data_IF_014924522681
#
_entry.id   IF_014924522681
#
_cell.length_a   1.000
_cell.length_b   1.000
_cell.length_c   1.000
_cell.angle_alpha   90.00
_cell.angle_beta   90.00
_cell.angle_gamma   90.00
#
_symmetry.space_group_name_H-M   'P 1'
#
loop_
_entity.id
_entity.type
_entity.pdbx_description
1 polymer ?
#
# COMPACT_ATOMS: atom_id res chain seq x y z
N UNK A 1 -220.13 -26.51 -34.92
CA UNK A 1 -218.30 -27.24 -35.54
C UNK A 1 -217.21 -26.92 -34.64
N UNK A 2 -217.01 -25.71 -34.02
CA UNK A 2 -216.44 -25.20 -33.29
C UNK A 2 -215.56 -26.09 -32.91
N UNK A 3 -216.18 -26.80 -31.86
CA UNK A 3 -215.81 -28.28 -30.59
C UNK A 3 -215.03 -29.25 -31.60
N UNK A 4 -215.20 -29.82 -32.72
CA UNK A 4 -214.22 -30.31 -33.69
C UNK A 4 -212.90 -29.68 -34.23
N UNK A 5 -213.08 -28.38 -34.27
CA UNK A 5 -211.57 -27.46 -35.29
C UNK A 5 -210.73 -27.29 -33.80
N UNK A 6 -211.73 -27.35 -32.63
CA UNK A 6 -210.71 -26.48 -31.11
C UNK A 6 -210.05 -28.38 -30.85
N UNK A 7 -210.91 -29.53 -31.34
CA UNK A 7 -210.38 -30.50 -30.50
C UNK A 7 -209.05 -31.34 -31.84
N UNK A 8 -209.33 -30.50 -33.06
CA UNK A 8 -208.57 -31.19 -34.03
C UNK A 8 -207.11 -30.30 -33.74
N UNK A 9 -207.67 -28.81 -33.25
CA UNK A 9 -206.49 -27.60 -33.14
C UNK A 9 -205.52 -28.37 -31.87
N UNK A 10 -206.13 -28.80 -30.68
CA UNK A 10 -205.30 -29.44 -29.30
C UNK A 10 -205.05 -31.07 -30.24
N UNK A 11 -205.37 -31.58 -30.65
CA UNK A 11 -204.68 -32.78 -30.86
C UNK A 11 -203.33 -32.68 -31.78
N UNK A 12 -203.64 -31.60 -32.14
CA UNK A 12 -202.20 -31.24 -33.25
C UNK A 12 -201.36 -30.24 -32.36
N UNK A 13 -201.91 -29.37 -31.31
CA UNK A 13 -200.84 -28.75 -30.25
C UNK A 13 -200.08 -29.78 -29.63
N UNK A 14 -200.84 -30.41 -29.16
CA UNK A 14 -200.50 -31.93 -28.02
C UNK A 14 -199.51 -32.54 -28.92
N UNK A 15 -199.70 -33.34 -29.98
CA UNK A 15 -198.44 -34.16 -31.17
C UNK A 15 -197.30 -33.13 -31.26
N UNK A 16 -197.31 -31.63 -31.68
CA UNK A 16 -196.35 -30.49 -31.05
C UNK A 16 -196.23 -30.48 -30.19
N UNK A 17 -196.09 -30.85 -28.88
CA UNK A 17 -195.84 -30.62 -27.77
C UNK A 17 -195.04 -32.18 -27.53
N UNK A 18 -195.32 -33.59 -27.94
CA UNK A 18 -194.60 -34.23 -27.89
C UNK A 18 -193.58 -34.52 -29.03
N UNK A 19 -193.71 -33.89 -30.35
CA UNK A 19 -192.50 -33.71 -30.82
C UNK A 19 -191.40 -33.01 -30.41
N UNK A 20 -191.41 -31.66 -29.77
CA UNK A 20 -190.85 -30.76 -29.17
C UNK A 20 -190.02 -31.66 -27.96
N UNK A 21 -190.81 -32.24 -26.50
CA UNK A 21 -190.66 -32.54 -26.19
C UNK A 21 -189.52 -33.68 -26.28
N UNK A 22 -189.75 -34.47 -27.36
CA UNK A 22 -188.96 -35.72 -27.50
C UNK A 22 -187.96 -35.05 -28.49
N UNK A 23 -187.71 -34.50 -28.81
CA UNK A 23 -186.63 -33.46 -29.39
C UNK A 23 -185.74 -32.86 -28.32
N UNK A 24 -186.46 -32.01 -27.09
CA UNK A 24 -185.84 -31.65 -26.08
C UNK A 24 -185.13 -32.89 -25.51
N UNK A 25 -185.83 -34.16 -25.36
CA UNK A 25 -184.77 -35.24 -24.49
C UNK A 25 -183.78 -35.89 -25.41
N UNK A 26 -183.74 -35.65 -27.01
CA UNK A 26 -182.53 -36.14 -27.47
C UNK A 26 -181.59 -35.21 -27.41
N UNK A 27 -181.71 -33.96 -27.41
CA UNK A 27 -180.92 -32.70 -27.14
C UNK A 27 -180.14 -33.22 -25.78
N UNK A 28 -181.01 -33.30 -24.46
CA UNK A 28 -180.55 -33.41 -23.03
C UNK A 28 -180.20 -34.36 -23.32
N UNK A 29 -180.02 -35.73 -24.14
CA UNK A 29 -179.24 -36.94 -24.23
C UNK A 29 -177.66 -36.42 -24.40
N UNK A 30 -178.01 -35.90 -25.76
CA UNK A 30 -176.54 -35.40 -26.77
C UNK A 30 -176.35 -34.56 -25.44
N UNK A 31 -176.61 -33.05 -25.36
CA UNK A 31 -175.65 -32.76 -24.09
C UNK A 31 -174.88 -33.34 -23.18
N UNK A 32 -175.77 -34.33 -22.45
CA UNK A 32 -175.35 -35.53 -21.35
C UNK A 32 -174.10 -35.94 -21.90
N UNK A 33 -173.93 -36.55 -22.97
CA UNK A 33 -173.42 -37.13 -23.24
C UNK A 33 -172.26 -36.56 -23.92
N UNK A 34 -172.40 -34.99 -24.60
CA UNK A 34 -171.29 -34.30 -24.62
C UNK A 34 -170.39 -33.88 -23.56
N UNK A 35 -171.01 -33.98 -22.69
CA UNK A 35 -170.66 -33.24 -20.88
C UNK A 35 -169.77 -34.54 -20.56
N UNK A 36 -170.40 -35.94 -20.37
CA UNK A 36 -169.68 -36.99 -20.20
C UNK A 36 -168.26 -37.18 -20.88
N UNK A 37 -168.31 -36.96 -22.23
CA UNK A 37 -167.06 -37.32 -23.30
C UNK A 37 -165.99 -36.36 -22.79
N UNK A 38 -166.32 -35.05 -22.86
CA UNK A 38 -165.83 -34.08 -22.12
C UNK A 38 -165.08 -33.97 -20.28
N UNK A 39 -165.69 -34.22 -19.83
CA UNK A 39 -165.53 -34.40 -18.57
C UNK A 39 -164.34 -35.81 -18.62
N UNK A 40 -164.56 -36.59 -19.18
CA UNK A 40 -163.31 -37.85 -19.40
C UNK A 40 -162.04 -37.31 -20.45
N UNK A 41 -162.14 -36.78 -21.65
CA UNK A 41 -161.24 -35.85 -22.15
C UNK A 41 -160.30 -34.93 -21.55
N UNK A 42 -160.82 -34.22 -20.56
CA UNK A 42 -160.49 -33.38 -19.41
C UNK A 42 -159.47 -34.42 -18.37
N UNK A 43 -160.31 -35.18 -17.88
CA UNK A 43 -159.56 -36.58 -17.05
C UNK A 43 -158.74 -36.92 -17.63
N UNK A 44 -158.34 -37.70 -18.40
CA UNK A 44 -157.32 -38.17 -19.64
C UNK A 44 -155.79 -37.10 -19.39
N UNK A 45 -156.58 -36.00 -19.94
CA UNK A 45 -155.53 -34.76 -19.90
C UNK A 45 -155.28 -34.46 -18.28
N UNK A 46 -155.87 -34.54 -17.07
CA UNK A 46 -155.15 -34.08 -16.02
C UNK A 46 -153.98 -34.80 -15.68
N UNK A 47 -154.55 -36.58 -16.28
CA UNK A 47 -154.01 -37.81 -15.61
C UNK A 47 -152.39 -37.86 -16.25
N UNK A 48 -152.38 -36.80 -17.82
CA UNK A 48 -150.99 -36.73 -18.66
C UNK A 48 -150.58 -35.51 -18.12
N UNK A 49 -150.87 -34.20 -17.81
CA UNK A 49 -150.21 -33.43 -17.12
C UNK A 49 -149.98 -34.07 -15.95
N UNK A 50 -150.44 -34.55 -15.43
CA UNK A 50 -149.92 -34.69 -13.82
C UNK A 50 -148.69 -35.71 -14.14
N UNK A 51 -148.25 -36.65 -15.04
CA UNK A 51 -147.40 -37.77 -15.08
C UNK A 51 -146.31 -37.07 -15.50
N UNK A 52 -146.08 -35.40 -16.35
CA UNK A 52 -145.30 -34.95 -16.87
C UNK A 52 -144.81 -33.98 -15.84
N UNK A 53 -145.42 -33.58 -15.14
CA UNK A 53 -145.28 -33.05 -13.79
C UNK A 53 -144.33 -34.20 -12.82
N UNK A 54 -144.97 -34.96 -12.27
CA UNK A 54 -143.92 -36.26 -11.78
C UNK A 54 -142.48 -36.43 -12.82
N UNK A 55 -142.68 -36.50 -13.57
CA UNK A 55 -141.24 -36.79 -14.68
C UNK A 55 -140.39 -35.40 -14.16
N UNK A 56 -141.26 -34.24 -14.09
CA UNK A 56 -139.97 -33.02 -13.96
C UNK A 56 -139.51 -32.77 -12.58
N UNK A 57 -140.24 -33.48 -11.89
CA UNK A 57 -140.01 -33.42 -10.25
C UNK A 57 -138.74 -34.32 -10.37
N UNK A 58 -138.97 -35.40 -10.70
CA UNK A 58 -137.71 -36.40 -10.37
C UNK A 58 -136.91 -35.79 -10.69
N UNK A 59 -136.98 -35.38 -12.44
CA UNK A 59 -135.86 -34.87 -13.05
C UNK A 59 -134.81 -33.61 -12.20
N UNK A 60 -135.73 -32.76 -11.87
CA UNK A 60 -135.40 -31.78 -10.59
C UNK A 60 -135.05 -32.07 -9.86
N UNK A 61 -135.20 -33.34 -9.15
CA UNK A 61 -134.24 -33.65 -7.77
C UNK A 61 -133.36 -34.67 -7.86
N UNK A 62 -133.17 -35.11 -9.24
CA UNK A 62 -131.59 -35.64 -9.93
C UNK A 62 -130.92 -34.72 -10.12
N UNK A 63 -130.93 -33.80 -10.80
CA UNK A 63 -130.07 -32.10 -10.88
C UNK A 63 -130.03 -31.95 -9.60
N UNK A 64 -130.62 -31.90 -8.75
CA UNK A 64 -130.74 -30.91 -7.40
C UNK A 64 -129.45 -31.96 -6.52
N UNK A 65 -129.67 -33.55 -6.67
CA UNK A 65 -128.54 -34.20 -6.00
C UNK A 65 -127.26 -34.63 -6.59
N UNK A 66 -127.53 -34.02 -8.27
CA UNK A 66 -126.21 -34.36 -8.97
C UNK A 66 -125.46 -32.86 -8.61
N UNK A 67 -126.04 -31.71 -8.43
CA UNK A 67 -125.75 -30.32 -8.03
C UNK A 67 -125.16 -30.67 -6.54
N UNK A 68 -125.61 -30.66 -5.89
CA UNK A 68 -124.98 -30.87 -4.26
C UNK A 68 -123.77 -32.10 -4.32
N UNK A 69 -123.39 -32.87 -5.26
CA UNK A 69 -122.43 -34.18 -5.11
C UNK A 69 -121.10 -33.51 -5.72
N UNK A 70 -122.12 -32.40 -6.73
CA UNK A 70 -120.25 -31.71 -7.67
C UNK A 70 -120.02 -30.33 -6.59
N UNK A 71 -121.05 -30.05 -5.45
CA UNK A 71 -119.99 -28.45 -4.48
C UNK A 71 -119.73 -29.45 -3.74
N UNK A 72 -120.05 -30.52 -2.95
CA UNK A 72 -118.84 -31.70 -2.07
C UNK A 72 -118.00 -32.07 -2.92
N UNK A 73 -117.99 -32.26 -3.89
CA UNK A 73 -116.29 -32.71 -4.81
C UNK A 73 -115.52 -31.21 -4.69
N UNK A 74 -116.17 -30.77 -5.42
CA UNK A 74 -115.66 -29.00 -5.37
C UNK A 74 -114.67 -28.66 -4.55
N UNK A 75 -115.68 -28.81 -2.84
CA UNK A 75 -115.22 -28.37 -1.92
C UNK A 75 -113.91 -29.20 -1.25
N UNK A 76 -113.71 -30.52 -1.59
CA UNK A 76 -113.43 -31.21 -0.79
C UNK A 76 -111.84 -31.35 -1.92
N UNK A 77 -111.73 -31.02 -2.97
CA UNK A 77 -110.34 -31.27 -4.11
C UNK A 77 -110.14 -29.36 -3.84
N UNK A 78 -110.82 -28.66 -3.12
CA UNK A 78 -110.29 -27.06 -2.28
C UNK A 78 -109.96 -27.05 -1.22
N UNK A 79 -110.43 -28.50 -0.73
CA UNK A 79 -109.43 -28.09 1.02
C UNK A 79 -108.04 -29.19 0.69
N UNK A 80 -107.75 -30.23 -0.16
CA UNK A 80 -106.87 -30.47 -0.65
C UNK A 80 -106.33 -29.81 -1.58
N UNK A 81 -106.60 -28.52 -2.19
CA UNK A 81 -105.54 -27.73 -3.19
C UNK A 81 -104.54 -27.03 -2.10
N UNK A 82 -105.37 -26.37 -0.96
CA UNK A 82 -105.00 -25.64 0.02
C UNK A 82 -104.02 -26.24 1.19
N UNK A 83 -104.07 -27.82 1.05
CA UNK A 83 -103.43 -28.57 2.17
C UNK A 83 -101.93 -28.60 1.17
N UNK A 84 -102.04 -28.91 -0.03
CA UNK A 84 -100.91 -29.43 -0.94
C UNK A 84 -100.24 -28.25 -1.14
N UNK A 85 -100.88 -26.85 -1.16
CA UNK A 85 -100.07 -25.87 -1.81
C UNK A 85 -99.22 -25.53 0.18
N UNK A 86 -99.98 -25.54 0.83
CA UNK A 86 -99.30 -25.30 1.97
C UNK A 86 -98.04 -26.78 2.38
N UNK A 87 -98.41 -27.67 1.98
CA UNK A 87 -97.33 -28.99 2.15
C UNK A 87 -96.00 -28.09 1.56
N UNK A 88 -95.97 -27.86 0.34
CA UNK A 88 -95.59 -27.21 -0.89
C UNK A 88 -94.53 -25.91 -0.54
N UNK A 89 -95.32 -24.77 0.54
CA UNK A 89 -94.41 -23.93 1.27
C UNK A 89 -93.83 -24.21 2.24
N UNK A 90 -94.37 -25.31 3.24
CA UNK A 90 -93.05 -25.65 4.38
C UNK A 90 -92.19 -26.61 3.52
N UNK A 91 -92.40 -26.94 2.67
CA UNK A 91 -91.13 -27.45 1.96
C UNK A 91 -90.56 -26.58 1.43
N UNK A 92 -90.57 -25.68 0.57
CA UNK A 92 -89.69 -24.51 0.40
C UNK A 92 -89.16 -24.05 1.46
N UNK A 93 -89.76 -23.80 2.71
CA UNK A 93 -89.32 -22.79 3.62
C UNK A 93 -88.05 -23.20 4.61
N UNK A 94 -87.50 -24.97 4.50
CA UNK A 94 -87.04 -25.68 4.57
C UNK A 94 -86.05 -25.94 4.03
N UNK A 95 -86.27 -25.87 2.77
CA UNK A 95 -85.22 -26.16 1.79
C UNK A 95 -84.42 -25.24 1.35
N UNK A 96 -85.21 -23.79 1.61
CA UNK A 96 -84.30 -22.36 1.50
C UNK A 96 -83.16 -22.01 2.82
N UNK A 97 -83.85 -21.92 4.48
CA UNK A 97 -83.34 -22.60 5.28
C UNK A 97 -81.95 -23.43 5.48
N UNK A 98 -81.76 -24.95 4.60
CA UNK A 98 -80.81 -25.21 4.31
C UNK A 98 -79.90 -25.07 3.17
N UNK A 99 -80.60 -24.18 2.53
CA UNK A 99 -79.73 -23.21 1.11
C UNK A 99 -78.96 -22.68 1.97
N UNK A 100 -79.30 -21.55 3.13
CA UNK A 100 -78.61 -20.64 3.82
C UNK A 100 -77.56 -20.95 4.40
N UNK A 101 -77.97 -21.92 5.39
CA UNK A 101 -76.81 -22.68 6.31
C UNK A 101 -75.85 -23.41 5.26
N UNK A 102 -75.92 -24.48 4.05
CA UNK A 102 -75.06 -24.22 3.60
C UNK A 102 -74.67 -23.77 3.01
N UNK A 103 -74.71 -21.70 2.48
CA UNK A 103 -74.21 -20.75 1.79
C UNK A 103 -73.23 -20.26 3.10
N UNK A 104 -73.76 -19.97 4.42
CA UNK A 104 -72.77 -19.70 5.36
C UNK A 104 -71.80 -20.66 5.49
N UNK A 105 -71.69 -21.95 5.62
CA UNK A 105 -70.61 -22.84 5.75
C UNK A 105 -69.75 -22.86 4.81
N UNK A 106 -70.37 -22.62 3.63
CA UNK A 106 -69.40 -22.62 2.11
C UNK A 106 -68.60 -20.52 2.67
N UNK A 107 -68.87 -20.10 2.75
CA UNK A 107 -68.64 -19.19 3.01
C UNK A 107 -67.44 -18.63 4.35
N UNK A 108 -67.65 -19.63 5.18
CA UNK A 108 -66.98 -19.86 6.23
C UNK A 108 -65.30 -20.61 6.22
N UNK A 109 -66.08 -21.79 5.22
CA UNK A 109 -64.75 -22.63 4.34
C UNK A 109 -64.08 -22.07 3.61
N UNK A 110 -64.79 -21.01 2.36
CA UNK A 110 -63.66 -20.05 1.71
C UNK A 110 -63.01 -19.11 2.74
N UNK A 111 -63.67 -18.09 3.26
CA UNK A 111 -62.65 -17.39 4.79
C UNK A 111 -61.40 -18.18 5.41
N UNK A 112 -61.18 -19.31 5.78
CA UNK A 112 -60.90 -20.05 6.66
C UNK A 112 -59.37 -20.67 5.08
N UNK A 113 -59.80 -20.62 3.94
CA UNK A 113 -59.20 -21.53 2.97
C UNK A 113 -58.07 -19.71 2.66
N UNK A 114 -58.80 -18.67 2.35
CA UNK A 114 -57.90 -17.34 1.77
C UNK A 114 -57.14 -16.83 3.12
N UNK A 115 -57.24 -17.70 4.46
CA UNK A 115 -56.77 -16.97 5.27
C UNK A 115 -55.20 -18.14 5.57
N UNK A 116 -55.57 -19.20 5.00
CA UNK A 116 -54.30 -20.13 4.82
C UNK A 116 -53.70 -20.40 3.39
N UNK A 117 -54.52 -19.63 2.58
CA UNK A 117 -53.31 -19.26 1.28
C UNK A 117 -52.19 -17.75 1.84
N UNK A 118 -52.80 -17.18 2.60
CA UNK A 118 -52.23 -15.89 3.08
C UNK A 118 -51.18 -16.25 4.00
N UNK A 119 -51.13 -17.16 4.84
CA UNK A 119 -50.18 -18.11 5.99
C UNK A 119 -49.36 -18.50 4.91
N UNK A 120 -49.39 -19.79 3.52
CA UNK A 120 -48.47 -19.97 2.59
C UNK A 120 -47.69 -18.97 2.32
N UNK A 121 -48.11 -17.68 1.63
CA UNK A 121 -47.37 -16.50 0.51
C UNK A 121 -46.73 -15.78 1.98
N UNK A 122 -47.08 -15.94 3.56
CA UNK A 122 -45.91 -15.11 4.85
C UNK A 122 -45.12 -16.53 4.80
N UNK A 123 -45.12 -17.60 4.90
CA UNK A 123 -44.03 -18.76 4.63
C UNK A 123 -43.19 -18.91 3.78
N UNK A 124 -44.08 -18.61 2.28
CA UNK A 124 -42.72 -18.46 1.58
C UNK A 124 -42.17 -17.40 1.19
N UNK A 125 -42.39 -16.77 1.59
CA UNK A 125 -41.96 -15.13 1.89
C UNK A 125 -40.50 -14.89 2.57
N UNK A 126 -40.98 -15.68 3.94
CA UNK A 126 -39.62 -16.28 5.14
C UNK A 126 -38.76 -17.15 4.46
N UNK A 127 -38.98 -17.97 4.00
CA UNK A 127 -38.23 -18.96 3.30
C UNK A 127 -37.51 -18.18 2.20
N UNK A 128 -38.22 -17.47 1.42
CA UNK A 128 -36.95 -17.05 0.23
C UNK A 128 -36.00 -15.79 1.12
N UNK A 129 -36.35 -15.39 2.31
CA UNK A 129 -35.88 -14.02 2.78
C UNK A 129 -34.22 -14.82 3.48
N UNK A 130 -34.66 -16.34 4.17
CA UNK A 130 -33.91 -17.29 4.65
C UNK A 130 -32.69 -17.55 3.62
N UNK A 131 -33.02 -18.16 2.83
CA UNK A 131 -31.91 -18.45 1.61
C UNK A 131 -31.30 -16.99 1.12
N UNK A 132 -31.88 -16.21 1.33
CA UNK A 132 -30.96 -15.19 0.81
C UNK A 132 -30.22 -14.48 2.01
N UNK A 133 -30.41 -14.61 3.01
CA UNK A 133 -29.18 -14.32 4.24
C UNK A 133 -28.58 -15.65 4.41
N UNK A 134 -28.83 -16.66 4.06
CA UNK A 134 -27.91 -17.80 4.00
C UNK A 134 -27.01 -17.75 3.13
N UNK A 135 -27.38 -17.48 1.47
CA UNK A 135 -26.05 -16.98 0.32
C UNK A 135 -25.39 -16.11 0.87
N UNK A 136 -25.98 -14.53 1.68
CA UNK A 136 -25.12 -13.91 1.70
C UNK A 136 -24.57 -13.85 3.09
N UNK A 137 -24.69 -14.85 3.89
CA UNK A 137 -23.60 -15.14 4.96
C UNK A 137 -22.56 -16.33 4.69
N UNK A 138 -22.69 -16.96 3.66
CA UNK A 138 -22.28 -17.78 3.28
C UNK A 138 -20.53 -17.08 2.45
N UNK A 139 -20.95 -15.67 1.70
CA UNK A 139 -20.19 -15.11 0.92
C UNK A 139 -19.33 -14.01 2.04
N UNK A 140 -19.92 -13.95 3.13
CA UNK A 140 -19.29 -12.77 4.31
C UNK A 140 -18.66 -13.95 4.93
N UNK A 141 -18.55 -15.36 4.79
CA UNK A 141 -17.68 -16.21 5.35
C UNK A 141 -16.31 -16.22 4.47
N UNK A 142 -16.70 -16.53 3.30
CA UNK A 142 -15.78 -16.70 1.95
C UNK A 142 -14.38 -15.45 2.33
N UNK A 143 -15.00 -14.19 2.63
CA UNK A 143 -14.77 -12.74 2.44
C UNK A 143 -13.55 -13.03 4.03
N UNK A 144 -14.23 -13.34 5.06
CA UNK A 144 -13.64 -13.49 6.16
C UNK A 144 -12.62 -14.26 6.31
N UNK A 145 -12.67 -15.47 5.33
CA UNK A 145 -11.97 -16.52 5.76
C UNK A 145 -10.70 -16.04 4.65
N UNK A 146 -10.84 -15.33 3.18
CA UNK A 146 -9.75 -14.55 2.74
C UNK A 146 -8.80 -13.08 3.57
N UNK A 147 -9.65 -12.68 3.67
CA UNK A 147 -8.83 -11.63 4.93
C UNK A 147 -8.20 -11.85 5.83
N UNK A 148 -9.01 -13.15 6.37
CA UNK A 148 -7.88 -14.28 7.58
C UNK A 148 -6.97 -14.65 7.09
N UNK A 149 -6.78 -15.07 5.52
CA UNK A 149 -5.09 -15.57 5.13
C UNK A 149 -4.54 -15.01 4.47
N UNK A 150 -5.24 -13.51 4.06
CA UNK A 150 -4.49 -12.45 3.86
C UNK A 150 -3.63 -11.79 5.07
N UNK A 151 -4.02 -11.76 6.25
CA UNK A 151 -3.45 -10.97 7.58
C UNK A 151 -2.47 -12.47 8.10
N UNK A 152 -2.97 -13.26 7.86
CA UNK A 152 -1.77 -14.27 8.16
C UNK A 152 -0.20 -14.26 6.84
N UNK A 153 -0.45 -14.35 5.98
CA UNK A 153 0.53 -13.77 5.15
C UNK A 153 1.45 -12.22 5.23
N UNK A 154 0.70 -11.22 5.22
CA UNK A 154 1.01 -10.07 6.09
C UNK A 154 1.98 -10.42 7.75
N UNK A 155 1.29 -10.86 8.42
CA UNK A 155 2.12 -11.41 9.70
C UNK A 155 3.16 -11.82 9.62
N UNK A 156 3.37 -12.91 8.95
CA UNK A 156 4.57 -13.49 8.72
C UNK A 156 5.79 -12.79 7.90
N UNK A 157 5.25 -11.73 6.78
CA UNK A 157 6.16 -11.46 6.31
C UNK A 157 6.68 -10.44 7.53
N UNK A 158 6.28 -9.32 7.76
CA UNK A 158 6.37 -8.84 9.24
C UNK A 158 7.44 -9.28 10.02
N UNK A 159 6.95 -10.72 10.33
CA UNK A 159 7.37 -11.27 11.18
C UNK A 159 9.54 -11.69 10.52
N UNK A 160 9.29 -11.91 8.94
CA UNK A 160 10.27 -12.27 8.68
C UNK A 160 11.54 -11.27 8.43
N UNK A 161 10.25 -9.90 7.92
CA UNK A 161 11.33 -8.30 7.83
C UNK A 161 11.70 -7.97 9.51
N UNK A 162 11.28 -7.95 10.56
CA UNK A 162 11.50 -8.06 11.75
C UNK A 162 12.82 -9.03 11.93
N UNK A 163 12.91 -10.20 11.35
CA UNK A 163 13.89 -10.73 11.75
C UNK A 163 15.37 -10.23 10.70
N UNK A 164 15.21 -10.18 9.57
CA UNK A 164 16.23 -9.34 9.35
C UNK A 164 16.80 -8.14 9.35
N UNK A 165 15.72 -7.26 9.99
CA UNK A 165 16.18 -5.90 10.68
C UNK A 165 16.92 -6.11 11.96
N UNK A 166 17.01 -7.33 12.24
CA UNK A 166 17.84 -7.73 13.82
C UNK A 166 19.06 -8.33 13.34
N UNK A 167 19.09 -8.60 12.36
CA UNK A 167 20.49 -9.16 11.80
C UNK A 167 21.13 -8.42 11.29
N UNK A 168 20.81 -7.29 10.83
CA UNK A 168 21.22 -5.79 10.07
C UNK A 168 21.53 -5.19 10.97
N UNK A 169 20.59 -4.67 12.45
CA UNK A 169 21.07 -4.17 13.45
C UNK A 169 22.74 -5.13 14.49
N UNK A 170 22.60 -6.28 14.30
CA UNK A 170 23.44 -6.50 15.05
C UNK A 170 24.89 -7.04 14.21
N UNK A 171 24.85 -6.98 12.90
CA UNK A 171 25.89 -6.72 12.15
C UNK A 171 26.32 -5.10 12.02
N UNK A 172 25.34 -4.19 12.36
CA UNK A 172 26.06 -2.50 12.40
C UNK A 172 26.52 -3.12 13.55
N UNK A 173 25.89 -2.98 14.59
CA UNK A 173 26.33 -3.13 16.35
C UNK A 173 28.30 -4.14 16.45
N UNK A 174 28.34 -4.82 15.37
CA UNK A 174 29.55 -5.85 15.25
C UNK A 174 30.73 -4.78 14.34
N UNK A 175 29.99 -3.98 13.53
CA UNK A 175 30.99 -3.24 12.47
C UNK A 175 31.03 -2.34 13.61
N UNK A 176 30.17 -1.56 14.32
CA UNK A 176 30.70 -0.39 15.14
C UNK A 176 31.78 -0.46 16.30
N UNK A 177 31.22 -1.72 16.64
CA UNK A 177 32.64 -2.48 17.62
C UNK A 177 34.36 -2.60 17.01
N UNK A 178 34.22 -2.95 16.14
CA UNK A 178 35.40 -3.30 14.88
C UNK A 178 35.96 -1.55 14.45
N UNK A 179 35.31 -0.66 14.45
CA UNK A 179 35.78 0.70 14.26
C UNK A 179 36.12 0.79 15.43
N UNK A 180 35.24 0.82 16.89
CA UNK A 180 36.08 1.63 18.00
C UNK A 180 37.08 0.89 18.10
N UNK A 181 37.32 -0.13 18.16
CA UNK A 181 38.66 -1.04 17.97
C UNK A 181 39.71 -0.35 17.23
N UNK A 182 39.32 -0.58 16.36
CA UNK A 182 40.36 0.66 15.26
C UNK A 182 40.97 1.98 15.43
N UNK A 183 40.04 2.53 15.62
CA UNK A 183 40.44 4.13 16.18
C UNK A 183 41.12 4.29 17.58
N UNK A 184 40.99 3.23 18.59
CA UNK A 184 42.00 2.98 19.66
C UNK A 184 43.15 2.83 19.05
N UNK A 185 43.90 1.25 18.42
CA UNK A 185 44.59 1.23 17.55
C UNK A 185 45.57 2.16 17.03
N UNK A 186 44.61 3.37 16.06
CA UNK A 186 45.37 4.44 15.33
C UNK A 186 45.55 5.37 16.40
N UNK A 187 44.87 5.80 17.66
CA UNK A 187 45.13 6.99 18.40
C UNK A 187 46.13 6.48 19.11
N UNK A 188 46.60 4.83 19.54
CA UNK A 188 47.85 4.66 20.21
C UNK A 188 48.93 4.35 19.03
N UNK A 189 48.95 4.49 18.01
CA UNK A 189 49.50 4.17 16.91
C UNK A 189 50.48 5.74 16.96
N UNK A 190 49.29 6.97 16.84
CA UNK A 190 49.99 8.22 16.64
C UNK A 190 50.72 8.77 18.03
N UNK A 191 50.20 7.97 19.35
CA UNK A 191 50.42 8.83 20.00
C UNK A 191 52.11 8.07 20.51
N UNK A 192 52.54 6.81 19.61
CA UNK A 192 53.58 6.02 19.61
C UNK A 192 54.81 6.85 18.28
N UNK A 193 53.82 6.99 17.58
CA UNK A 193 54.68 7.51 16.51
C UNK A 193 55.17 9.10 16.60
N UNK A 194 54.20 10.05 18.11
CA UNK A 194 54.70 11.13 18.05
C UNK A 194 55.89 11.17 19.24
N UNK A 195 55.90 10.05 20.03
CA UNK A 195 57.13 9.90 21.03
C UNK A 195 58.20 9.30 20.10
N UNK A 196 58.53 8.56 18.84
CA UNK A 196 59.17 8.06 18.75
C UNK A 196 59.66 9.50 17.04
N UNK A 197 58.99 10.92 16.78
CA UNK A 197 59.28 11.85 16.43
C UNK A 197 60.04 13.03 16.83
N UNK A 198 59.16 12.70 18.49
CA UNK A 198 60.06 13.66 19.74
C UNK A 198 61.90 13.51 19.74
N UNK A 199 61.71 12.16 19.95
CA UNK A 199 63.37 11.24 20.39
C UNK A 199 63.93 11.16 19.12
N UNK A 200 63.39 11.17 18.00
CA UNK A 200 64.48 11.37 16.79
C UNK A 200 64.65 13.09 16.76
N UNK A 201 63.70 13.40 16.64
CA UNK A 201 64.30 15.01 16.89
C UNK A 201 65.06 15.45 17.82
N UNK A 202 65.33 14.83 19.50
CA UNK A 202 66.46 14.93 20.24
C UNK A 202 67.94 14.64 19.68
N UNK A 203 67.27 13.34 18.73
CA UNK A 203 68.86 12.67 18.53
C UNK A 203 69.42 13.26 17.65
N UNK A 204 68.43 13.72 16.51
CA UNK A 204 68.95 14.46 15.37
C UNK A 204 69.66 15.84 15.86
N UNK A 205 68.99 16.52 16.92
CA UNK A 205 69.96 17.55 17.80
C UNK A 205 71.12 17.33 18.57
N UNK A 206 71.10 15.98 18.87
CA UNK A 206 72.44 15.56 19.97
C UNK A 206 73.69 15.50 18.61
N UNK A 207 72.94 14.76 17.93
CA UNK A 207 74.15 14.69 16.60
C UNK A 207 74.53 15.89 15.78
N UNK A 208 73.86 16.47 15.87
CA UNK A 208 74.01 18.56 15.60
C UNK A 208 74.76 18.89 16.59
N UNK A 209 74.72 18.84 17.42
CA UNK A 209 75.67 19.26 18.63
C UNK A 209 77.37 18.58 18.53
N UNK A 210 77.32 17.43 18.45
CA UNK A 210 78.49 16.10 18.43
C UNK A 210 79.15 17.01 17.25
N UNK A 211 78.05 17.07 15.76
CA UNK A 211 79.05 17.15 14.66
C UNK A 211 79.53 18.91 14.86
N UNK A 212 78.88 19.69 15.43
CA UNK A 212 79.54 21.32 15.52
C UNK A 212 80.81 21.28 16.68
N UNK A 213 80.46 20.40 17.46
CA UNK A 213 81.56 19.78 18.37
C UNK A 213 82.99 19.94 17.75
N UNK A 214 82.46 18.17 17.02
CA UNK A 214 83.99 18.09 16.08
C UNK A 214 84.57 18.85 15.02
N UNK A 215 83.38 19.81 14.47
CA UNK A 215 83.89 20.70 13.45
C UNK A 215 85.04 21.77 14.01
N UNK A 216 84.44 21.99 15.25
CA UNK A 216 85.42 23.02 15.78
C UNK A 216 86.64 22.68 16.47
N UNK A 217 86.36 21.47 16.91
CA UNK A 217 87.90 21.06 17.52
C UNK A 217 88.67 20.72 16.14
N UNK A 218 88.13 20.45 15.03
CA UNK A 218 89.13 20.05 13.72
C UNK A 218 90.04 21.14 13.04
N UNK A 219 89.21 22.84 13.93
CA UNK A 219 89.07 23.72 12.91
C UNK A 219 90.48 24.75 14.34
N UNK A 220 90.55 24.44 15.20
CA UNK A 220 91.60 24.87 15.79
C UNK A 220 92.98 23.69 15.98
N UNK A 221 93.16 22.76 15.32
CA UNK A 221 94.29 21.91 15.48
C UNK A 221 94.94 22.23 14.28
N UNK A 222 94.60 23.03 12.95
CA UNK A 222 95.71 22.83 11.70
C UNK A 222 96.79 24.39 11.45
N UNK A 223 96.45 25.01 12.48
CA UNK A 223 96.92 26.56 12.55
C UNK A 223 97.82 27.13 13.87
N UNK A 224 97.84 26.11 14.74
CA UNK A 224 98.98 26.27 15.67
C UNK A 224 100.08 25.44 16.63
N UNK A 225 101.23 25.53 15.71
CA UNK A 225 102.31 25.43 16.06
C UNK A 225 102.58 25.76 17.12
N UNK A 226 103.24 25.65 18.59
CA UNK A 226 103.76 26.26 19.49
C UNK A 226 104.74 26.65 19.43
N UNK A 227 104.26 28.09 19.94
CA UNK A 227 105.67 28.93 19.95
C UNK A 227 106.69 28.57 21.14
N UNK A 228 106.76 27.64 21.57
CA UNK A 228 107.29 27.41 23.04
C UNK A 228 108.23 26.02 21.92
N UNK A 229 107.87 24.96 21.67
CA UNK A 229 108.67 24.14 20.57
C UNK A 229 109.47 25.20 19.61
N UNK A 230 108.64 25.97 18.97
CA UNK A 230 109.18 26.72 17.88
C UNK A 230 110.47 27.61 18.53
N UNK A 231 110.43 28.22 19.30
CA UNK A 231 111.80 28.97 20.53
C UNK A 231 112.65 28.16 21.08
N UNK A 232 112.13 26.66 21.52
CA UNK A 232 113.12 25.54 21.84
C UNK A 232 113.77 25.34 20.97
N UNK A 233 114.12 24.87 19.40
CA UNK A 233 114.10 24.08 18.62
C UNK A 233 115.03 25.70 18.18
N UNK A 234 114.85 26.87 17.66
CA UNK A 234 115.87 27.77 17.33
C UNK A 234 116.98 27.55 18.47
N UNK A 235 116.31 28.50 19.90
CA UNK A 235 117.73 28.20 20.59
C UNK A 235 118.57 26.81 20.87
N UNK A 236 117.86 25.76 20.67
CA UNK A 236 118.54 24.35 20.46
C UNK A 236 119.81 24.69 19.35
N UNK A 237 119.49 25.05 18.39
CA UNK A 237 120.02 25.36 16.89
C UNK A 237 121.38 26.24 17.31
N UNK A 238 121.14 27.06 17.42
CA UNK A 238 122.41 28.02 18.09
C UNK A 238 122.99 27.58 19.07
N UNK A 239 122.66 27.10 20.01
CA UNK A 239 123.20 26.14 21.44
C UNK A 239 124.46 25.06 20.97
N UNK A 240 123.94 24.76 19.79
CA UNK A 240 124.06 23.13 19.30
C UNK A 240 125.06 23.37 18.22
N UNK A 241 126.22 25.29 18.24
CA UNK A 241 126.81 24.90 17.50
C UNK A 241 126.08 25.14 15.87
N UNK A 242 125.11 25.43 15.79
CA UNK A 242 124.37 25.11 14.41
C UNK A 242 124.30 23.97 13.64
N UNK A 243 123.83 23.00 14.46
CA UNK A 243 123.86 21.80 14.68
C UNK A 243 122.85 21.12 13.29
N UNK A 244 123.33 20.50 11.90
CA UNK A 244 122.39 19.84 11.07
C UNK A 244 120.90 19.37 11.68
N UNK A 245 121.27 18.35 12.25
CA UNK A 245 120.10 17.54 12.85
C UNK A 245 118.83 17.87 13.17
N UNK A 246 119.50 19.50 14.14
CA UNK A 246 118.52 20.19 14.72
C UNK A 246 117.75 21.00 13.89
N UNK A 247 118.61 21.23 12.65
CA UNK A 247 117.56 22.41 11.57
C UNK A 247 116.69 21.09 10.44
N UNK A 248 117.16 20.42 10.62
CA UNK A 248 116.82 18.52 9.76
C UNK A 248 115.30 18.34 10.29
N UNK A 249 115.48 18.77 12.26
CA UNK A 249 114.14 18.62 12.69
C UNK A 249 113.43 19.71 12.32
N UNK A 250 113.93 20.73 12.58
CA UNK A 250 113.34 22.11 12.13
C UNK A 250 112.23 22.03 10.99
N UNK A 251 112.49 21.70 9.79
CA UNK A 251 111.84 21.86 8.74
C UNK A 251 111.17 20.51 8.82
N UNK A 252 110.55 19.77 9.21
CA UNK A 252 110.18 18.00 9.71
C UNK A 252 109.00 18.66 10.55
N UNK A 253 109.27 19.94 11.25
CA UNK A 253 108.10 19.98 12.30
C UNK A 253 107.67 21.34 12.23
N UNK A 254 108.00 22.14 11.30
CA UNK A 254 107.78 23.38 11.21
C UNK A 254 107.15 23.56 9.60
N UNK A 255 107.61 22.41 8.63
CA UNK A 255 107.22 22.71 7.47
C UNK A 255 108.28 23.57 6.29
N UNK A 256 109.36 24.33 6.86
CA UNK A 256 110.26 25.08 5.87
C UNK A 256 110.68 24.30 4.67
N UNK A 257 110.67 24.75 3.39
CA UNK A 257 111.07 24.59 2.63
C UNK A 257 112.85 23.78 2.45
N UNK A 258 113.02 23.41 1.41
CA UNK A 258 114.38 22.33 1.54
C UNK A 258 115.69 24.21 1.22
N UNK A 259 114.79 24.96 0.21
CA UNK A 259 116.07 26.23 0.21
C UNK A 259 115.83 27.05 1.55
N UNK A 260 115.05 27.26 2.48
CA UNK A 260 114.99 27.79 3.62
C UNK A 260 116.01 27.15 4.79
N UNK A 261 115.99 26.02 4.63
CA UNK A 261 117.43 24.93 5.28
C UNK A 261 118.39 25.32 4.48
N UNK A 262 118.55 25.33 3.12
CA UNK A 262 119.67 25.71 2.75
C UNK A 262 120.42 26.88 3.30
N UNK A 263 119.48 28.19 2.95
CA UNK A 263 119.94 29.91 3.26
C UNK A 263 120.07 30.02 4.71
N UNK A 264 120.03 28.84 5.80
CA UNK A 264 120.20 29.02 6.99
C UNK A 264 121.42 28.26 7.37
N UNK A 265 121.35 26.97 6.48
CA UNK A 265 123.05 26.54 6.64
C UNK A 265 124.05 26.85 6.05
N UNK A 266 123.94 27.52 4.91
CA UNK A 266 125.24 28.21 4.16
C UNK A 266 125.73 29.47 4.91
N UNK A 267 124.42 30.16 5.70
CA UNK A 267 124.80 31.29 6.52
C UNK A 267 126.36 31.34 7.63
N UNK A 268 126.58 29.68 8.45
CA UNK A 268 127.20 29.36 9.16
C UNK A 268 128.85 29.50 8.78
N UNK A 269 128.84 28.42 7.19
CA UNK A 269 130.23 27.91 6.96
C UNK A 269 130.66 29.68 6.19
N UNK A 270 130.56 30.78 5.88
CA UNK A 270 130.57 32.06 5.89
C UNK A 270 131.13 32.39 7.24
N UNK A 271 130.50 32.11 8.46
CA UNK A 271 131.12 32.83 9.94
C UNK A 271 132.11 31.93 10.04
N UNK A 272 132.23 30.80 10.10
CA UNK A 272 133.68 30.10 10.45
C UNK A 272 135.17 30.29 9.30
N UNK A 273 134.76 30.62 8.00
CA UNK A 273 135.91 30.81 7.46
C UNK A 273 136.40 32.29 7.86
N UNK A 274 135.31 33.18 8.27
CA UNK A 274 135.71 34.21 8.31
C UNK A 274 136.55 34.34 10.10
N UNK A 275 136.29 33.33 10.73
CA UNK A 275 137.41 33.31 12.23
C UNK A 275 138.14 32.85 12.07
N UNK A 276 138.61 31.74 11.51
CA UNK A 276 139.91 31.03 10.73
C UNK A 276 141.09 32.74 10.02
N UNK A 277 140.00 33.16 9.05
CA UNK A 277 140.69 34.48 8.70
C UNK A 277 141.38 35.31 9.68
N UNK A 278 140.19 36.05 10.68
CA UNK A 278 140.78 36.97 11.79
C UNK A 278 141.76 35.78 12.44
N UNK A 279 141.67 34.83 12.64
CA UNK A 279 142.80 34.00 13.14
C UNK A 279 144.18 34.16 12.58
N UNK A 280 143.88 34.24 11.59
CA UNK A 280 145.48 33.39 10.84
C UNK A 280 145.88 35.49 10.54
N UNK A 281 145.32 36.06 10.26
CA UNK A 281 145.91 37.58 10.16
C UNK A 281 146.10 38.49 11.67
N UNK A 282 145.91 37.47 12.89
CA UNK A 282 146.40 37.74 13.89
C UNK A 282 147.52 36.99 14.28
N UNK A 283 147.47 35.60 13.77
CA UNK A 283 148.94 34.88 14.05
C UNK A 283 150.39 35.72 13.37
N UNK A 284 149.69 36.37 12.00
CA UNK A 284 150.95 36.30 11.33
C UNK A 284 151.18 37.96 11.21
N UNK A 285 150.33 38.80 12.48
CA UNK A 285 150.43 40.20 13.06
C UNK A 285 151.68 40.11 14.24
N UNK A 286 151.42 38.57 14.91
CA UNK A 286 152.78 38.77 16.11
C UNK A 286 153.85 38.43 15.12
N UNK A 287 153.99 37.38 13.93
CA UNK A 287 155.32 36.99 13.50
C UNK A 287 156.10 38.59 12.78
N UNK A 288 154.97 39.22 12.27
CA UNK A 288 155.38 40.77 11.58
C UNK A 288 156.00 41.31 12.45
N UNK A 289 155.40 42.13 13.49
CA UNK A 289 156.19 43.15 14.69
C UNK A 289 157.93 42.42 14.96
N UNK A 290 158.35 41.54 14.47
CA UNK A 290 159.12 41.05 15.09
C UNK A 290 160.26 41.31 14.34
N UNK A 291 160.00 41.04 12.82
CA UNK A 291 160.40 41.97 11.84
C UNK A 291 160.17 43.02 10.82
N UNK A 292 159.57 43.97 11.41
CA UNK A 292 159.20 45.48 11.10
C UNK A 292 160.11 46.23 12.08
N UNK A 293 160.56 45.97 13.00
CA UNK A 293 162.17 46.90 13.75
C UNK A 293 163.08 47.11 12.87
N UNK A 294 163.32 46.38 11.79
CA UNK A 294 164.41 45.65 11.46
C UNK A 294 164.77 46.74 10.06
N UNK A 295 163.58 46.72 9.39
CA UNK A 295 163.65 47.31 7.95
C UNK A 295 161.95 48.66 8.11
N UNK A 296 161.54 49.43 7.50
CA UNK A 296 162.52 50.72 7.49
C UNK A 296 163.86 50.58 6.43
N UNK A 297 163.13 50.19 5.33
CA UNK A 297 163.89 50.31 3.77
C UNK A 297 162.85 49.77 2.80
N UNK A 298 162.38 50.69 1.99
CA UNK A 298 161.70 50.80 1.18
C UNK A 298 160.33 49.87 0.69
N UNK A 299 159.39 49.93 -0.42
CA UNK A 299 158.43 51.36 -0.78
C UNK A 299 157.23 51.04 -1.05
N UNK A 300 155.96 51.71 -2.02
CA UNK A 300 154.97 52.01 -2.94
C UNK A 300 154.39 50.62 -3.46
N UNK A 301 153.31 50.15 -4.18
CA UNK A 301 151.87 51.22 -4.10
C UNK A 301 151.25 50.60 -4.69
N UNK A 302 150.03 50.59 -4.71
CA UNK A 302 148.68 50.96 -5.66
C UNK A 302 147.95 49.49 -6.66
N UNK A 303 146.57 49.62 -6.06
CA UNK A 303 146.15 49.39 -7.43
C UNK A 303 144.90 48.13 -8.32
N UNK A 304 143.92 47.64 -8.26
CA UNK A 304 142.76 47.82 -8.85
C UNK A 304 143.18 45.99 -9.79
N UNK A 305 141.77 45.91 -10.75
CA UNK A 305 140.40 45.58 -10.47
C UNK A 305 139.41 44.46 -11.16
N UNK A 306 138.13 44.58 -10.58
CA UNK A 306 136.82 44.45 -11.76
C UNK A 306 136.55 43.00 -11.86
N UNK A 307 135.02 42.68 -12.20
CA UNK A 307 133.85 41.80 -12.93
C UNK A 307 133.83 40.01 -12.66
N UNK A 308 132.84 39.34 -13.42
CA UNK A 308 130.87 39.09 -13.37
C UNK A 308 130.98 37.98 -13.91
N UNK A 309 129.84 37.40 -14.27
CA UNK A 309 128.19 37.31 -13.22
C UNK A 309 127.33 36.74 -13.88
N UNK A 310 125.95 36.31 -13.36
CA UNK A 310 124.78 35.86 -13.85
C UNK A 310 124.52 34.34 -14.29
N UNK A 311 123.12 33.36 -14.27
CA UNK A 311 121.85 33.60 -14.67
C UNK A 311 120.77 32.51 -14.55
N UNK A 312 119.56 32.51 -14.98
CA UNK A 312 118.79 31.47 -14.93
C UNK A 312 118.13 29.97 -14.19
N UNK A 313 117.33 29.73 -14.60
CA UNK A 313 115.27 30.02 -15.27
C UNK A 313 114.23 28.40 -14.65
N UNK A 314 112.99 28.71 -14.17
CA UNK A 314 111.81 27.63 -14.90
C UNK A 314 111.52 26.13 -14.46
N UNK A 315 110.48 25.58 -14.30
CA UNK A 315 109.19 25.89 -14.49
C UNK A 315 108.70 24.17 -14.55
N UNK A 316 107.10 23.41 -14.91
CA UNK A 316 105.89 23.94 -14.99
C UNK A 316 104.58 23.22 -14.83
N UNK A 317 103.27 23.70 -14.82
CA UNK A 317 101.86 22.78 -15.11
C UNK A 317 101.38 21.40 -13.94
N UNK A 318 100.24 20.68 -13.91
CA UNK A 318 99.32 20.65 -14.86
C UNK A 318 98.00 20.24 -14.75
N UNK A 319 97.03 19.25 -14.76
CA UNK A 319 95.48 19.58 -14.83
C UNK A 319 94.68 18.41 -13.97
N UNK A 320 93.45 18.84 -13.55
CA UNK A 320 92.09 17.60 -12.95
C UNK A 320 91.40 18.44 -13.19
N UNK A 321 89.85 17.32 -13.19
CA UNK A 321 88.17 17.58 -13.34
C UNK A 321 87.55 16.84 -11.89
N UNK A 322 86.26 16.84 -11.98
CA UNK A 322 84.94 17.27 -12.95
C UNK A 322 83.45 16.60 -12.21
N UNK A 323 82.56 16.80 -12.93
CA UNK A 323 80.93 16.13 -13.11
C UNK A 323 80.05 16.71 -12.04
N UNK A 324 78.66 16.81 -12.24
CA UNK A 324 77.46 16.97 -10.87
C UNK A 324 76.23 17.09 -12.05
N UNK A 325 75.09 17.36 -11.45
CA UNK A 325 73.81 17.66 -12.15
C UNK A 325 72.88 18.24 -11.10
N UNK A 326 71.06 18.53 -11.57
CA UNK A 326 70.15 19.11 -11.22
C UNK A 326 69.16 20.23 -11.93
N UNK A 327 67.85 20.72 -11.77
CA UNK A 327 66.67 20.48 -10.90
C UNK A 327 65.61 20.38 -11.63
N UNK A 328 63.87 20.53 -11.28
CA UNK A 328 62.91 21.13 -11.75
C UNK A 328 61.35 21.23 -11.13
N UNK A 329 60.71 21.94 -11.60
CA UNK A 329 59.37 22.26 -10.44
C UNK A 329 57.85 22.45 -11.33
N UNK A 330 56.63 22.46 -11.03
CA UNK A 330 55.30 23.02 -11.43
C UNK A 330 54.77 21.63 -12.47
N UNK A 331 53.40 21.81 -12.29
CA UNK A 331 52.42 22.70 -12.36
C UNK A 331 51.04 22.23 -12.23
N UNK A 332 50.12 22.99 -11.94
CA UNK A 332 48.37 22.35 -11.59
C UNK A 332 47.71 22.73 -12.83
N UNK A 333 46.61 22.12 -13.26
CA UNK A 333 45.27 22.86 -12.84
C UNK A 333 44.12 22.41 -11.56
N UNK A 334 43.01 23.61 -11.48
CA UNK A 334 42.13 23.26 -10.71
C UNK A 334 40.53 24.41 -11.52
N UNK A 335 39.41 23.40 -11.59
CA UNK A 335 38.44 24.00 -12.35
C UNK A 335 37.03 22.56 -12.05
N UNK A 336 35.90 23.40 -10.98
CA UNK A 336 34.31 23.52 -11.16
C UNK A 336 34.14 21.93 -11.69
N UNK A 337 32.92 21.49 -11.64
CA UNK A 337 31.49 22.75 -10.55
C UNK A 337 30.56 21.77 -9.66
N UNK A 338 30.14 21.99 -8.75
CA UNK A 338 28.96 21.39 -7.79
C UNK A 338 27.44 21.11 -8.89
N UNK A 339 26.32 20.29 -8.66
CA UNK A 339 25.45 20.50 -8.38
C UNK A 339 24.87 18.93 -9.06
N UNK A 340 24.03 18.59 -7.72
CA UNK A 340 22.81 18.37 -7.39
C UNK A 340 21.38 18.27 -8.04
N UNK A 341 20.51 17.53 -7.86
CA UNK A 341 19.45 16.97 -7.98
C UNK A 341 18.28 17.77 -7.59
N UNK A 342 17.21 18.75 -8.26
CA UNK A 342 16.39 18.71 -7.92
C UNK A 342 14.99 18.35 -8.20
N UNK A 343 13.99 18.19 -7.58
CA UNK A 343 12.74 17.05 -7.41
C UNK A 343 11.83 18.20 -8.80
N UNK A 344 10.96 17.24 -9.08
CA UNK A 344 9.45 17.80 -9.22
C UNK A 344 8.14 16.78 -9.43
N UNK A 345 7.45 17.28 -8.71
CA UNK A 345 6.29 16.06 -8.21
C UNK A 345 4.98 15.90 -9.61
N UNK A 346 4.22 14.92 -9.54
CA UNK A 346 3.02 15.38 -9.52
C UNK A 346 2.08 14.26 -9.31
N UNK A 347 0.92 14.59 -9.04
CA UNK A 347 -0.49 14.04 -8.50
C UNK A 347 -1.36 13.45 -9.38
N UNK A 348 -2.17 12.51 -9.39
CA UNK A 348 -3.61 12.09 -10.20
C UNK A 348 -3.62 12.12 -10.92
N UNK A 349 -4.16 11.22 -11.69
CA UNK A 349 -5.68 10.75 -11.47
C UNK A 349 -6.15 9.55 -11.87
N UNK A 350 -7.30 9.08 -11.32
CA UNK A 350 -7.71 8.06 -11.80
C UNK A 350 -9.13 8.52 -12.65
N UNK A 351 -9.61 7.53 -13.72
CA UNK A 351 -10.70 7.21 -13.70
C UNK A 351 -11.32 6.45 -14.77
N UNK A 352 -12.13 4.89 -14.54
CA UNK A 352 -12.36 3.93 -15.93
C UNK A 352 -13.72 4.61 -16.26
N UNK A 353 -14.51 4.03 -17.63
CA UNK A 353 -15.36 4.41 -18.25
C UNK A 353 -16.39 3.23 -17.87
N UNK A 354 -17.66 3.38 -17.40
CA UNK A 354 -18.95 2.00 -17.21
C UNK A 354 -19.17 2.43 -18.68
N UNK A 355 -20.16 1.12 -19.34
CA UNK A 355 -20.75 1.37 -20.27
C UNK A 355 -22.11 0.26 -20.39
#
# INVERSE_FOLDING_TARGET
MKVKDEMASLKKALQGAFHERDRALQNLSRLKQHLLDKDLEDQEKMDEDSKVIEELRAICEQQRAHIVQLERALKVEMTKQEESKKTINDERSRSNEQIEDLQYKLANCMNALESKDQELLNLQSALGQYYAESEAKERLGDDLAMAREALAKLSESLKVANQGIEISRREKDEVVAKLSQAEKMLADGKRSLQKLEDDNSRLRHALEQSMTTVNRMSLDSDNSVDRRIVIKLLVTYFQRNHSKEVLDLMVRMLGFSEEDKQRIGSAQSNVDLWVDFLLKETEEREKQKASEAAARLSHEENQTTSRSASNLQASQHIANPGLSTKPHQFDRPDSDEFRMVPLAPMYTSMQTPLK
#
